data_IF_972809744089
#
_entry.id   IF_972809744089
#
_cell.length_a   1.000
_cell.length_b   1.000
_cell.length_c   1.000
_cell.angle_alpha   90.00
_cell.angle_beta   90.00
_cell.angle_gamma   90.00
#
_symmetry.space_group_name_H-M   'P 1'
#
loop_
_entity.id
_entity.type
_entity.pdbx_description
1 polymer ?
#
# COMPACT_ATOMS: atom_id res chain seq x y z
N UNK A 1 -22.53 -40.09 -58.07
CA UNK A 1 -21.76 -40.15 -56.83
C UNK A 1 -20.73 -38.93 -56.92
N UNK A 2 -20.85 -37.75 -56.00
CA UNK A 2 -20.10 -37.17 -56.05
C UNK A 2 -19.09 -37.32 -55.02
N UNK A 3 -18.04 -36.64 -55.48
CA UNK A 3 -16.50 -37.23 -54.26
C UNK A 3 -16.55 -35.79 -53.33
N UNK A 4 -16.13 -36.13 -52.23
CA UNK A 4 -16.32 -34.80 -51.14
C UNK A 4 -14.79 -34.57 -51.19
N UNK A 5 -15.06 -33.05 -50.74
CA UNK A 5 -14.10 -32.93 -50.14
C UNK A 5 -12.52 -31.77 -50.34
N UNK A 6 -12.61 -31.12 -51.12
CA UNK A 6 -11.61 -30.18 -51.50
C UNK A 6 -11.04 -29.80 -50.25
N UNK A 7 -9.87 -30.48 -49.38
CA UNK A 7 -8.86 -30.34 -48.20
C UNK A 7 -8.45 -29.37 -48.48
N UNK A 8 -9.34 -28.14 -47.83
CA UNK A 8 -8.84 -26.80 -47.62
C UNK A 8 -7.79 -27.13 -45.98
N UNK A 9 -6.29 -27.08 -46.18
CA UNK A 9 -5.64 -26.86 -45.36
C UNK A 9 -6.03 -25.84 -44.43
N UNK A 10 -6.31 -25.84 -42.90
CA UNK A 10 -6.60 -24.47 -42.70
C UNK A 10 -5.18 -23.70 -42.64
N UNK A 11 -4.87 -22.70 -42.77
CA UNK A 11 -4.02 -21.86 -42.71
C UNK A 11 -4.44 -21.10 -41.29
N UNK A 12 -3.80 -21.10 -40.53
CA UNK A 12 -3.83 -20.82 -39.33
C UNK A 12 -2.63 -20.01 -38.86
N UNK A 13 -3.13 -18.24 -39.12
CA UNK A 13 -2.01 -17.56 -38.75
C UNK A 13 -1.38 -17.70 -37.05
N UNK A 14 -0.25 -17.55 -37.39
CA UNK A 14 1.01 -17.77 -36.12
C UNK A 14 1.21 -16.52 -34.78
N UNK A 15 0.09 -16.12 -34.75
CA UNK A 15 0.40 -14.70 -34.08
C UNK A 15 -1.26 -14.92 -33.29
N UNK A 16 -1.70 -15.97 -32.74
CA UNK A 16 -2.27 -16.00 -31.78
C UNK A 16 -1.53 -17.15 -30.08
N UNK A 17 -0.20 -16.76 -29.94
CA UNK A 17 0.26 -17.09 -28.77
C UNK A 17 -0.12 -16.33 -27.70
N UNK A 18 -1.41 -17.24 -27.02
CA UNK A 18 -2.37 -16.59 -25.66
C UNK A 18 -1.20 -15.80 -25.00
N UNK A 19 -1.46 -14.49 -24.34
CA UNK A 19 -0.49 -14.03 -23.80
C UNK A 19 -0.05 -14.70 -21.88
N UNK A 20 0.97 -14.94 -21.93
CA UNK A 20 1.12 -15.70 -20.48
C UNK A 20 0.36 -15.21 -19.46
N UNK A 21 -0.52 -15.79 -19.36
CA UNK A 21 -1.60 -15.62 -17.77
C UNK A 21 -0.70 -15.74 -16.92
N UNK A 22 0.39 -14.42 -16.30
CA UNK A 22 0.92 -14.88 -14.59
C UNK A 22 0.38 -15.60 -13.94
N UNK A 23 0.93 -15.93 -12.68
CA UNK A 23 -0.40 -17.11 -11.69
C UNK A 23 -1.18 -16.48 -11.37
N UNK A 24 -2.43 -16.85 -11.64
CA UNK A 24 -3.58 -16.33 -11.18
C UNK A 24 -3.66 -16.22 -9.80
N UNK A 25 -3.58 -15.23 -9.23
CA UNK A 25 -3.97 -14.74 -8.03
C UNK A 25 -5.46 -14.72 -7.69
N UNK A 26 -5.51 -15.91 -6.12
CA UNK A 26 -7.32 -16.00 -6.04
C UNK A 26 -7.80 -14.83 -5.56
N UNK A 27 -8.08 -13.72 -5.58
CA UNK A 27 -8.08 -12.53 -5.30
C UNK A 27 -9.52 -12.73 -4.38
N UNK A 28 -10.46 -13.62 -4.70
CA UNK A 28 -11.56 -14.33 -3.91
C UNK A 28 -11.56 -15.20 -2.52
N UNK A 29 -10.27 -15.36 -2.18
CA UNK A 29 -9.79 -15.97 -0.61
C UNK A 29 -9.60 -14.99 0.15
N UNK A 30 -10.58 -15.69 1.03
CA UNK A 30 -10.19 -14.92 2.36
C UNK A 30 -8.96 -14.80 3.36
N UNK A 31 -8.09 -15.29 2.67
CA UNK A 31 -6.96 -14.90 3.43
C UNK A 31 -6.05 -13.43 2.14
N UNK A 32 -6.21 -13.70 1.01
CA UNK A 32 -5.77 -12.67 -0.15
C UNK A 32 -6.17 -10.99 0.54
N UNK A 33 -7.90 -11.50 1.08
CA UNK A 33 -8.49 -10.01 1.38
C UNK A 33 -8.02 -9.31 2.72
N UNK A 34 -7.64 -10.46 3.60
CA UNK A 34 -6.76 -10.27 4.90
C UNK A 34 -5.38 -9.46 4.79
N UNK A 35 -4.31 -10.14 3.73
CA UNK A 35 -2.96 -9.96 3.25
C UNK A 35 -3.63 -8.05 2.60
N UNK A 36 -3.90 -7.86 1.40
CA UNK A 36 -4.70 -6.92 1.22
C UNK A 36 -4.78 -5.74 1.70
N UNK A 37 -5.66 -5.68 3.37
CA UNK A 37 -6.37 -5.15 3.88
C UNK A 37 -5.37 -4.52 4.96
N UNK A 38 -4.31 -5.46 5.28
CA UNK A 38 -2.85 -5.16 5.80
C UNK A 38 -2.48 -4.05 4.96
N UNK A 39 -1.76 -4.23 4.03
CA UNK A 39 -1.28 -3.91 3.13
C UNK A 39 -1.34 -2.28 3.13
N UNK A 40 -2.52 -2.38 2.53
CA UNK A 40 -4.04 -0.74 2.61
C UNK A 40 -3.63 -0.14 3.61
N UNK A 41 -4.05 -0.48 4.99
CA UNK A 41 -3.72 -0.27 5.83
C UNK A 41 -2.16 0.57 6.30
N UNK A 42 -1.04 -0.26 5.81
CA UNK A 42 0.04 0.09 6.13
C UNK A 42 0.61 1.45 4.95
N UNK A 43 -0.10 1.02 3.55
CA UNK A 43 0.37 2.74 3.13
C UNK A 43 -0.63 3.80 3.38
N UNK A 44 -1.32 3.83 4.24
CA UNK A 44 -1.93 5.12 4.37
C UNK A 44 -1.31 5.37 6.25
N UNK A 45 -0.83 4.44 6.59
CA UNK A 45 -0.10 4.63 8.12
C UNK A 45 1.02 4.80 7.85
N UNK A 46 1.80 4.63 7.00
CA UNK A 46 3.30 4.92 6.85
C UNK A 46 3.06 6.20 6.55
N UNK A 47 2.79 7.66 5.44
CA UNK A 47 3.00 8.91 5.33
C UNK A 47 2.43 9.31 6.99
N UNK A 48 1.35 9.04 7.28
CA UNK A 48 1.27 9.70 8.81
C UNK A 48 2.29 9.54 9.76
N UNK A 49 2.70 8.00 9.68
CA UNK A 49 3.60 7.86 10.59
C UNK A 49 5.33 8.75 10.29
N UNK A 50 5.56 9.28 9.49
CA UNK A 50 7.01 9.34 8.83
C UNK A 50 6.87 11.37 8.96
N UNK A 51 5.57 11.33 8.79
CA UNK A 51 5.34 12.85 8.66
C UNK A 51 5.21 13.06 9.90
N UNK A 52 4.50 12.91 10.99
CA UNK A 52 4.20 12.72 12.43
C UNK A 52 5.74 12.20 13.59
N UNK A 53 6.73 11.26 12.83
CA UNK A 53 7.40 11.09 13.50
C UNK A 53 8.78 11.98 13.41
N UNK A 54 8.66 12.61 12.03
CA UNK A 54 9.57 14.04 11.83
C UNK A 54 9.30 14.72 13.22
N UNK A 55 8.30 15.42 13.03
CA UNK A 55 7.29 16.37 13.53
C UNK A 55 7.89 16.29 15.14
N UNK A 56 7.13 15.31 15.56
CA UNK A 56 7.71 14.89 17.01
C UNK A 56 9.36 14.77 17.22
N UNK A 57 10.43 14.00 16.03
CA UNK A 57 11.28 13.97 16.28
C UNK A 57 12.18 15.76 16.09
N UNK A 58 11.94 16.55 15.38
CA UNK A 58 11.89 17.45 15.38
C UNK A 58 11.85 18.37 16.39
N UNK A 59 10.84 18.30 17.22
CA UNK A 59 10.61 18.96 18.62
C UNK A 59 11.34 18.43 19.82
N UNK A 60 11.79 16.65 19.63
CA UNK A 60 12.36 16.07 21.02
C UNK A 60 13.92 16.16 20.42
N UNK A 61 14.46 16.22 19.57
CA UNK A 61 15.93 16.75 19.26
C UNK A 61 16.70 18.07 19.03
N UNK A 62 15.87 19.13 18.37
CA UNK A 62 15.85 20.29 18.11
C UNK A 62 15.14 21.03 19.38
N UNK A 63 14.74 20.72 20.50
CA UNK A 63 14.51 21.71 21.84
C UNK A 63 13.62 22.41 21.41
N UNK A 64 12.37 22.72 20.68
CA UNK A 64 12.04 22.94 20.39
C UNK A 64 10.78 22.84 21.62
N UNK A 65 10.97 23.95 22.96
CA UNK A 65 10.07 23.68 23.95
C UNK A 65 8.21 23.50 23.59
N UNK A 66 7.97 22.78 23.94
CA UNK A 66 6.43 22.38 23.96
C UNK A 66 5.49 23.30 24.17
N UNK A 67 5.12 23.94 23.18
CA UNK A 67 3.78 24.88 23.25
C UNK A 67 2.83 25.07 24.09
N UNK A 68 3.40 25.61 25.45
CA UNK A 68 2.02 25.39 26.74
C UNK A 68 0.84 25.82 26.00
N UNK A 69 -0.12 25.07 26.26
CA UNK A 69 -1.28 25.10 26.18
C UNK A 69 -1.54 26.41 27.20
N UNK A 70 -1.75 27.52 26.66
CA UNK A 70 -2.37 28.72 27.05
C UNK A 70 -3.46 28.67 28.99
N UNK A 71 -2.92 28.28 30.01
CA UNK A 71 -3.87 28.15 30.72
C UNK A 71 -3.26 27.03 32.32
N UNK A 72 -2.10 26.34 31.90
CA UNK A 72 -1.48 25.60 33.27
C UNK A 72 -0.47 26.22 33.92
N UNK A 73 0.05 26.80 35.05
CA UNK A 73 1.35 27.24 35.60
C UNK A 73 2.01 26.05 35.22
N UNK A 74 3.09 26.60 35.22
CA UNK A 74 4.87 25.93 34.83
C UNK A 74 4.94 25.56 36.48
N UNK A 75 4.59 24.52 36.85
CA UNK A 75 4.70 23.83 37.91
C UNK A 75 6.39 23.78 38.46
N UNK A 76 7.33 24.03 37.57
CA UNK A 76 8.86 23.70 37.77
C UNK A 76 9.51 25.03 38.48
N UNK A 77 9.19 26.14 37.96
CA UNK A 77 9.59 27.64 39.00
C UNK A 77 9.25 27.19 40.29
N UNK A 78 7.96 26.80 40.75
CA UNK A 78 7.88 27.06 42.17
C UNK A 78 8.61 26.27 43.92
N UNK A 79 9.35 25.76 43.02
CA UNK A 79 10.38 24.91 44.12
C UNK A 79 12.17 24.93 44.32
N UNK A 80 11.96 26.50 43.28
CA UNK A 80 13.57 26.91 43.99
C UNK A 80 13.52 28.55 44.31
N UNK A 81 12.93 28.55 45.52
CA UNK A 81 13.19 29.20 46.74
C UNK A 81 13.41 28.84 48.22
#
# INVERSE_FOLDING_TARGET
MPDPAKAGVPNIPASHIPPSRGPRVDTSSAAYKQAASKYTRLMIAMPILLVTSYYLFDRLALGHEAKSLRGTPNVDKANKE
#
